data_IF_887294418131
#
_entry.id   IF_887294418131
#
_cell.length_a   1.000
_cell.length_b   1.000
_cell.length_c   1.000
_cell.angle_alpha   90.00
_cell.angle_beta   90.00
_cell.angle_gamma   90.00
#
_symmetry.space_group_name_H-M   'P 1'
#
loop_
_entity.id
_entity.type
_entity.pdbx_description
1 polymer ?
#
# COMPACT_ATOMS: atom_id res chain seq x y z
N UNK A 1 -19.99 -1.71 20.00
CA UNK A 1 -18.53 -1.80 19.13
C UNK A 1 -18.39 -3.29 18.86
N UNK A 2 -18.14 -3.86 17.59
CA UNK A 2 -18.18 -4.53 17.38
C UNK A 2 -16.59 -5.58 17.71
N UNK A 3 -16.79 -6.88 18.96
CA UNK A 3 -15.59 -7.41 19.21
C UNK A 3 -14.95 -8.71 18.45
N UNK A 4 -14.15 -8.22 18.17
CA UNK A 4 -13.52 -9.40 17.03
C UNK A 4 -12.98 -10.07 18.46
N UNK A 5 -13.88 -12.24 18.55
CA UNK A 5 -13.91 -12.70 19.40
C UNK A 5 -12.38 -13.63 18.79
N UNK A 6 -11.91 -14.41 19.92
CA UNK A 6 -10.60 -14.62 19.78
C UNK A 6 -10.22 -15.90 18.88
N UNK A 7 -11.31 -16.01 17.98
CA UNK A 7 -11.32 -17.90 17.60
C UNK A 7 -11.91 -17.40 15.90
N UNK A 8 -11.99 -15.93 15.48
CA UNK A 8 -11.95 -15.57 14.03
C UNK A 8 -11.02 -15.06 13.50
N UNK A 9 -10.97 -15.55 12.68
CA UNK A 9 -9.68 -14.99 11.25
C UNK A 9 -9.98 -13.76 11.05
N UNK A 10 -8.54 -13.12 10.45
CA UNK A 10 -8.91 -12.17 9.78
C UNK A 10 -9.65 -11.84 8.76
N UNK A 11 -10.61 -11.05 8.68
CA UNK A 11 -12.02 -11.08 7.49
C UNK A 11 -10.72 -10.70 6.13
N UNK A 12 -11.29 -11.38 4.94
CA UNK A 12 -10.87 -11.32 4.02
C UNK A 12 -10.49 -9.63 3.29
N UNK A 13 -11.05 -8.87 3.40
CA UNK A 13 -11.20 -7.66 3.97
C UNK A 13 -9.92 -6.98 4.78
N UNK A 14 -9.88 -7.38 5.95
CA UNK A 14 -8.95 -7.44 6.63
C UNK A 14 -7.34 -7.56 6.12
N UNK A 15 -7.37 -8.41 5.17
CA UNK A 15 -6.36 -8.86 4.42
C UNK A 15 -5.79 -8.54 3.62
N UNK A 16 -6.94 -8.29 3.06
CA UNK A 16 -6.74 -6.93 1.49
C UNK A 16 -5.96 -5.86 1.75
N UNK A 17 -6.84 -4.96 2.65
CA UNK A 17 -6.53 -3.71 3.64
C UNK A 17 -5.22 -3.74 4.12
N UNK A 18 -4.42 -4.80 4.71
CA UNK A 18 -3.15 -5.43 5.39
C UNK A 18 -2.02 -5.03 4.07
N UNK A 19 -2.67 -5.93 2.87
CA UNK A 19 -1.46 -5.88 1.85
C UNK A 19 -1.58 -4.54 1.00
N UNK A 20 -2.58 -4.07 1.16
CA UNK A 20 -2.73 -2.44 0.44
C UNK A 20 -2.43 -1.58 0.94
N UNK A 21 -2.10 -1.57 2.14
CA UNK A 21 -1.50 -0.95 3.08
C UNK A 21 -2.46 0.56 3.75
N UNK A 22 -3.73 -0.02 3.66
CA UNK A 22 -4.91 0.96 3.70
C UNK A 22 -5.54 1.20 5.16
N UNK A 23 -4.81 0.14 5.68
CA UNK A 23 -5.08 -0.45 7.45
C UNK A 23 -4.56 0.94 8.19
N UNK A 24 -5.38 1.26 9.53
CA UNK A 24 -4.86 1.90 10.50
C UNK A 24 -3.40 1.56 11.25
N UNK A 25 -2.64 1.96 11.68
CA UNK A 25 -1.49 1.89 13.05
C UNK A 25 -1.84 0.97 13.59
N UNK A 26 -2.77 1.14 14.09
CA UNK A 26 -3.52 0.06 15.45
C UNK A 26 -3.61 -1.08 14.88
N UNK A 27 -4.58 -1.32 13.61
CA UNK A 27 -4.97 -2.40 12.81
C UNK A 27 -4.19 -2.92 12.39
N UNK A 28 -2.92 -2.38 11.71
CA UNK A 28 -1.54 -2.97 11.17
C UNK A 28 -1.16 -3.83 12.19
N UNK A 29 -1.00 -3.41 13.31
CA UNK A 29 0.05 -3.79 14.75
C UNK A 29 -0.78 -5.05 15.36
N UNK A 30 -2.23 -5.08 15.12
CA UNK A 30 -2.86 -6.43 15.60
C UNK A 30 -3.31 -7.01 14.39
N UNK A 31 -3.10 -7.03 13.22
CA UNK A 31 -3.26 -7.88 12.63
C UNK A 31 -1.70 -8.69 12.22
N UNK A 32 -0.85 -8.22 12.22
CA UNK A 32 0.93 -8.78 12.10
C UNK A 32 1.00 -9.59 13.51
N UNK A 33 0.88 -8.76 14.53
CA UNK A 33 0.71 -10.03 16.10
C UNK A 33 -0.35 -11.25 15.50
N UNK A 34 -1.13 -11.27 14.83
CA UNK A 34 -2.32 -12.16 14.86
C UNK A 34 -1.53 -13.29 13.44
N UNK A 35 -0.90 -12.54 12.69
CA UNK A 35 -0.36 -12.71 11.51
C UNK A 35 0.72 -14.20 11.92
N UNK A 36 1.59 -13.81 13.11
CA UNK A 36 2.60 -14.10 14.15
C UNK A 36 2.30 -15.84 14.73
N UNK A 37 0.81 -15.94 14.65
CA UNK A 37 0.20 -17.02 15.59
C UNK A 37 -0.56 -17.87 14.53
N UNK A 38 -1.38 -17.34 13.62
CA UNK A 38 -2.36 -17.73 12.53
C UNK A 38 -1.65 -18.21 11.59
N UNK A 39 -1.62 -19.79 10.95
CA UNK A 39 -0.92 -19.95 9.80
C UNK A 39 -1.66 -19.87 8.77
N UNK A 40 -3.44 -20.06 8.68
CA UNK A 40 -4.56 -19.48 7.93
C UNK A 40 -4.35 -18.50 7.28
N UNK A 41 -4.51 -17.63 8.14
CA UNK A 41 -4.05 -16.43 7.85
C UNK A 41 -2.60 -15.63 7.17
N UNK A 42 -1.38 -15.96 7.35
CA UNK A 42 -0.15 -16.31 6.85
C UNK A 42 -0.67 -16.74 5.32
N UNK A 43 -0.80 -17.77 5.08
CA UNK A 43 -1.18 -18.62 3.68
C UNK A 43 -1.91 -17.69 3.15
N UNK A 44 -3.83 -16.89 3.87
CA UNK A 44 -4.00 -16.21 2.94
C UNK A 44 -3.85 -14.35 2.52
N UNK A 45 -2.68 -14.36 3.40
CA UNK A 45 -1.94 -13.00 3.28
C UNK A 45 -0.75 -13.17 2.13
N UNK A 46 -0.35 -14.50 2.02
CA UNK A 46 0.48 -14.96 0.71
C UNK A 46 -0.01 -14.64 -0.18
N UNK A 47 -1.32 -15.60 -0.79
CA UNK A 47 -2.04 -15.66 -1.90
C UNK A 47 -2.78 -13.91 -2.06
N UNK A 48 -2.86 -13.36 -1.25
CA UNK A 48 -3.23 -11.94 -1.62
C UNK A 48 -1.53 -11.23 -2.13
N UNK A 49 -0.47 -11.33 -1.63
CA UNK A 49 0.36 -10.62 -1.62
C UNK A 49 0.71 -11.43 -3.23
N UNK A 50 0.60 -12.53 -3.29
CA UNK A 50 0.87 -13.19 -4.46
C UNK A 50 -0.40 -12.49 -5.92
N UNK A 51 -1.14 -12.67 -5.77
CA UNK A 51 -2.27 -11.56 -6.04
C UNK A 51 -2.12 -10.26 -6.56
N UNK A 52 -1.58 -9.18 -5.65
CA UNK A 52 -1.67 -7.87 -6.07
C UNK A 52 -0.15 -7.82 -6.85
N UNK A 53 0.64 -8.87 -6.75
CA UNK A 53 1.97 -8.82 -7.21
C UNK A 53 1.80 -9.17 -8.61
N UNK A 54 1.44 -9.99 -9.01
CA UNK A 54 0.61 -10.34 -10.73
C UNK A 54 -0.18 -9.53 -11.07
N UNK A 55 -1.06 -8.45 -10.73
CA UNK A 55 -1.76 -7.64 -10.89
C UNK A 55 -0.83 -6.29 -11.54
N UNK A 56 0.42 -5.96 -10.44
CA UNK A 56 1.69 -4.96 -10.58
C UNK A 56 2.43 -5.74 -12.28
N UNK A 57 2.68 -6.43 -12.17
CA UNK A 57 3.65 -7.34 -12.72
C UNK A 57 2.57 -7.59 -14.63
N UNK A 58 2.03 -7.49 -14.59
CA UNK A 58 1.13 -7.44 -15.75
C UNK A 58 0.78 -6.43 -16.27
N UNK A 59 1.25 -5.62 -15.48
CA UNK A 59 1.62 -3.91 -15.83
C UNK A 59 2.71 -3.46 -16.77
N UNK A 60 3.72 -4.89 -16.55
CA UNK A 60 5.05 -4.74 -17.09
C UNK A 60 5.20 -4.37 -18.99
N UNK A 61 4.22 -5.00 -19.92
CA UNK A 61 4.16 -4.86 -21.11
C UNK A 61 3.91 -2.99 -21.32
N UNK A 62 4.11 -2.22 -20.52
CA UNK A 62 3.58 -0.78 -20.97
C UNK A 62 2.18 -0.48 -21.24
N UNK A 63 1.28 -1.17 -21.00
CA UNK A 63 -0.08 -0.88 -21.74
C UNK A 63 -0.69 0.33 -20.79
N UNK A 64 -0.85 0.39 -19.67
CA UNK A 64 -0.75 1.45 -18.74
C UNK A 64 -0.05 2.47 -18.86
N UNK A 65 0.00 3.54 -19.36
CA UNK A 65 1.00 4.47 -19.23
C UNK A 65 0.73 5.55 -19.05
N UNK A 66 1.00 6.35 -17.95
CA UNK A 66 0.54 7.71 -17.40
C UNK A 66 0.26 8.68 -18.79
N UNK A 67 -0.53 9.18 -19.08
CA UNK A 67 -0.72 10.50 -20.24
C UNK A 67 0.43 11.34 -19.86
N UNK A 68 1.67 11.46 -21.13
CA UNK A 68 2.67 12.24 -21.31
C UNK A 68 2.52 13.71 -20.81
N UNK A 69 1.21 13.92 -21.14
CA UNK A 69 1.29 15.55 -20.04
C UNK A 69 1.35 15.58 -18.59
N UNK A 70 0.60 14.04 -18.07
CA UNK A 70 0.55 13.94 -16.84
C UNK A 70 2.47 14.07 -16.02
N UNK A 71 2.62 13.28 -16.88
CA UNK A 71 4.27 13.01 -16.63
C UNK A 71 5.33 14.16 -16.21
N UNK A 72 5.12 14.90 -17.46
CA UNK A 72 5.52 16.32 -17.46
C UNK A 72 5.17 17.33 -16.40
N UNK A 73 4.09 17.41 -16.40
CA UNK A 73 4.03 17.71 -15.36
C UNK A 73 3.91 17.87 -13.79
N UNK A 74 4.47 16.62 -13.63
CA UNK A 74 4.84 15.65 -12.20
C UNK A 74 6.76 15.96 -12.35
N UNK A 75 7.03 15.66 -13.19
CA UNK A 75 8.40 16.62 -13.55
C UNK A 75 8.93 17.82 -13.04
N UNK A 76 7.72 18.44 -12.98
CA UNK A 76 8.04 20.55 -12.70
C UNK A 76 7.37 20.38 -11.38
N UNK A 77 7.06 19.69 -11.05
CA UNK A 77 6.55 19.90 -9.24
C UNK A 77 7.65 20.04 -8.54
N UNK A 78 7.81 20.70 -7.17
CA UNK A 78 8.99 21.10 -6.35
C UNK A 78 8.09 20.76 -5.33
N UNK A 79 8.75 19.95 -4.28
CA UNK A 79 8.74 19.55 -3.07
C UNK A 79 7.21 20.11 -2.22
N UNK A 80 7.49 21.43 -2.32
CA UNK A 80 7.08 22.72 -2.11
C UNK A 80 5.30 22.71 -2.35
N UNK A 81 4.90 21.96 -3.49
CA UNK A 81 3.78 21.90 -4.49
C UNK A 81 2.23 20.48 -3.78
N UNK A 82 3.35 19.66 -2.81
CA UNK A 82 2.61 18.44 -3.04
C UNK A 82 1.78 19.08 -1.23
N UNK A 83 0.51 19.17 -1.50
CA UNK A 83 -0.38 19.45 -0.21
C UNK A 83 -0.52 18.31 0.86
N UNK A 84 -0.23 18.92 2.24
CA UNK A 84 0.39 18.41 3.33
C UNK A 84 -0.88 17.73 4.16
N UNK A 85 -1.90 17.28 3.32
CA UNK A 85 -2.55 16.34 3.30
C UNK A 85 -1.94 14.81 3.19
N UNK A 86 -1.09 14.74 3.30
CA UNK A 86 -0.51 13.61 3.61
C UNK A 86 -1.64 13.10 5.09
N UNK A 87 -2.28 11.88 4.51
CA UNK A 87 -2.52 10.83 5.77
C UNK A 87 -1.41 11.12 6.92
N UNK A 88 -1.63 10.50 8.25
CA UNK A 88 -0.34 11.30 9.56
C UNK A 88 0.05 9.86 9.38
N UNK A 89 -0.13 8.68 8.81
CA UNK A 89 0.54 7.54 8.61
C UNK A 89 1.41 7.35 6.97
N UNK A 90 1.81 8.35 6.87
CA UNK A 90 2.66 8.44 5.45
C UNK A 90 3.50 9.43 5.75
N UNK A 91 4.76 8.74 6.62
CA UNK A 91 6.03 9.83 6.86
C UNK A 91 6.49 10.94 5.95
N UNK A 92 6.99 11.68 5.53
CA UNK A 92 7.29 13.32 4.87
C UNK A 92 7.41 12.49 3.52
N UNK A 93 6.80 12.69 2.74
CA UNK A 93 6.58 12.46 1.44
C UNK A 93 7.42 13.25 0.62
N UNK A 94 7.85 14.26 0.99
CA UNK A 94 9.49 15.39 0.91
C UNK A 94 10.16 14.27 0.47
N UNK A 95 10.61 13.73 1.50
CA UNK A 95 11.59 12.84 1.30
C UNK A 95 12.05 11.54 0.29
N UNK A 96 10.58 10.98 0.24
CA UNK A 96 10.06 10.03 -1.18
C UNK A 96 10.18 10.72 -2.16
N UNK A 97 9.49 11.76 -2.60
CA UNK A 97 9.45 11.98 -3.38
C UNK A 97 10.79 12.46 -4.55
N UNK A 98 11.89 13.35 -3.38
CA UNK A 98 13.54 13.31 -4.14
C UNK A 98 13.83 12.12 -4.50
N UNK A 99 13.30 10.80 -4.02
CA UNK A 99 13.96 9.59 -4.52
C UNK A 99 12.73 8.80 -5.38
N UNK A 100 11.67 9.08 -5.74
CA UNK A 100 10.86 8.97 -6.93
C UNK A 100 11.05 9.99 -8.42
N UNK A 101 11.65 11.11 -8.19
CA UNK A 101 11.87 12.02 -9.58
C UNK A 101 13.26 11.44 -9.81
N UNK A 102 14.10 11.24 -9.14
CA UNK A 102 15.35 10.39 -9.87
C UNK A 102 15.25 9.19 -10.72
N UNK A 103 14.10 8.57 -10.48
CA UNK A 103 13.65 7.26 -11.70
C UNK A 103 13.11 7.96 -12.83
N UNK A 104 12.66 9.07 -12.95
CA UNK A 104 11.62 9.58 -13.95
C UNK A 104 12.88 10.41 -15.49
N UNK A 105 14.51 10.18 -15.58
CA UNK A 105 15.09 10.54 -16.15
C UNK A 105 15.22 9.19 -16.98
#
# INVERSE_FOLDING_TARGET
MPKFDSTDHLSFEAVAALIDGELSRTAVHRARLHLAVCQVCRDEAARQRAAATAVREHNADGCLRAPRSLVEKLAHMEGTDIPATADPKQGPLSATWSKLRGGLK
#
